data_IF_909243433431
#
_entry.id   IF_909243433431
#
_cell.length_a   1.000
_cell.length_b   1.000
_cell.length_c   1.000
_cell.angle_alpha   90.00
_cell.angle_beta   90.00
_cell.angle_gamma   90.00
#
_symmetry.space_group_name_H-M   'P 1'
#
loop_
_entity.id
_entity.type
_entity.pdbx_description
1 polymer ?
#
# COMPACT_ATOMS: atom_id res chain seq x y z
N UNK A 1 74.57 -26.41 -2.25
CA UNK A 1 74.70 -27.89 -1.60
C UNK A 1 75.04 -27.00 -0.67
N UNK A 2 74.46 -27.18 0.53
CA UNK A 2 73.24 -27.74 1.03
C UNK A 2 73.26 -27.09 2.47
N UNK A 3 72.06 -26.24 2.85
CA UNK A 3 71.21 -26.58 3.17
C UNK A 3 70.27 -25.38 4.21
N UNK A 4 69.18 -25.33 3.70
CA UNK A 4 68.32 -23.59 4.27
C UNK A 4 67.71 -24.94 5.42
N UNK A 5 67.91 -24.56 6.58
CA UNK A 5 67.10 -25.40 7.41
C UNK A 5 65.68 -24.63 7.95
N UNK A 6 64.74 -25.85 7.59
CA UNK A 6 63.23 -25.59 7.41
C UNK A 6 62.85 -25.83 8.93
N UNK A 7 61.77 -25.13 9.23
CA UNK A 7 60.77 -25.61 10.35
C UNK A 7 61.26 -24.98 11.27
N UNK A 8 61.03 -24.30 12.27
CA UNK A 8 59.06 -24.20 12.67
C UNK A 8 58.73 -23.06 12.90
N UNK A 9 58.14 -22.44 12.07
CA UNK A 9 57.16 -21.45 12.29
C UNK A 9 55.60 -22.34 12.97
N UNK A 10 55.52 -22.84 14.13
CA UNK A 10 54.17 -22.94 14.78
C UNK A 10 53.14 -21.64 14.17
N UNK A 11 52.55 -22.40 13.23
CA UNK A 11 50.96 -21.81 13.38
C UNK A 11 50.18 -22.25 14.33
N UNK A 12 49.73 -21.47 15.45
CA UNK A 12 49.08 -21.76 16.41
C UNK A 12 47.42 -21.52 15.43
N UNK A 13 47.46 -22.12 14.92
CA UNK A 13 45.45 -21.83 14.00
C UNK A 13 44.57 -21.77 15.41
N UNK A 14 44.40 -20.78 15.68
CA UNK A 14 43.40 -19.74 16.33
C UNK A 14 42.58 -21.28 17.07
N UNK A 15 42.72 -21.45 17.99
CA UNK A 15 42.25 -22.16 18.83
C UNK A 15 40.73 -21.37 19.89
N UNK A 16 39.79 -20.78 18.59
CA UNK A 16 38.24 -20.09 19.29
C UNK A 16 38.01 -20.96 20.36
N UNK A 17 37.87 -20.33 21.64
CA UNK A 17 37.52 -21.14 23.24
C UNK A 17 36.31 -22.17 22.81
N UNK A 18 35.90 -22.95 23.50
CA UNK A 18 34.98 -23.70 23.40
C UNK A 18 33.54 -22.71 23.94
N UNK A 19 33.76 -22.31 24.55
CA UNK A 19 32.69 -21.00 25.70
C UNK A 19 32.52 -19.99 24.13
N UNK A 20 33.00 -19.63 23.29
CA UNK A 20 32.50 -18.70 22.46
C UNK A 20 31.88 -19.25 21.74
N UNK A 21 31.97 -20.85 21.34
CA UNK A 21 31.00 -21.19 19.86
C UNK A 21 29.43 -21.08 20.55
N UNK A 22 29.82 -21.77 21.72
CA UNK A 22 28.69 -22.59 23.03
C UNK A 22 27.82 -21.06 22.79
N UNK A 23 28.22 -20.27 23.39
CA UNK A 23 27.87 -18.28 23.40
C UNK A 23 26.83 -18.21 22.01
N UNK A 24 27.68 -18.57 20.84
CA UNK A 24 26.77 -17.38 19.57
C UNK A 24 25.77 -18.97 19.07
N UNK A 25 25.90 -20.16 19.52
CA UNK A 25 25.03 -21.22 19.04
C UNK A 25 23.44 -20.88 19.98
N UNK A 26 23.85 -20.92 21.21
CA UNK A 26 22.83 -20.22 22.13
C UNK A 26 22.00 -18.99 22.10
N UNK A 27 22.58 -17.67 21.34
CA UNK A 27 22.36 -16.43 20.89
C UNK A 27 21.43 -16.61 19.70
N UNK A 28 21.79 -18.03 18.64
CA UNK A 28 21.30 -18.15 17.52
C UNK A 28 19.91 -18.63 17.44
N UNK A 29 20.00 -19.68 18.76
CA UNK A 29 18.74 -20.17 18.96
C UNK A 29 17.93 -19.20 19.43
N UNK A 30 17.98 -18.56 20.12
CA UNK A 30 17.07 -17.02 20.88
C UNK A 30 16.39 -16.62 19.83
N UNK A 31 17.27 -16.54 18.75
CA UNK A 31 17.11 -15.49 17.54
C UNK A 31 15.87 -16.16 16.66
N UNK A 32 16.49 -17.56 16.57
CA UNK A 32 15.20 -18.27 15.94
C UNK A 32 13.77 -18.72 16.91
N UNK A 33 14.18 -18.52 18.25
CA UNK A 33 12.98 -18.68 18.74
C UNK A 33 12.44 -17.28 18.34
N UNK A 34 12.78 -15.88 18.79
CA UNK A 34 12.60 -14.78 18.48
C UNK A 34 11.33 -14.34 16.89
N UNK A 35 11.80 -14.85 16.25
CA UNK A 35 11.16 -15.26 14.64
C UNK A 35 9.68 -15.90 14.57
N UNK A 36 9.81 -17.08 15.99
CA UNK A 36 8.92 -17.90 15.80
C UNK A 36 7.64 -17.04 16.17
N UNK A 37 8.39 -16.25 18.02
CA UNK A 37 7.27 -15.66 18.47
C UNK A 37 6.89 -14.44 17.43
N UNK A 38 7.85 -13.56 16.64
CA UNK A 38 7.01 -12.76 15.98
C UNK A 38 5.51 -13.67 14.92
N UNK A 39 5.96 -14.79 14.66
CA UNK A 39 5.11 -14.69 13.90
C UNK A 39 3.71 -15.56 14.47
N UNK A 40 3.95 -16.01 15.89
CA UNK A 40 3.01 -15.56 16.62
C UNK A 40 2.15 -14.62 17.52
N UNK A 41 2.58 -13.54 16.85
CA UNK A 41 2.13 -12.44 17.18
C UNK A 41 1.94 -11.96 18.36
N UNK A 42 3.60 -12.60 19.11
CA UNK A 42 3.88 -12.13 20.64
C UNK A 42 5.02 -11.05 20.29
N UNK A 43 5.12 -9.53 19.87
CA UNK A 43 6.22 -8.94 19.49
C UNK A 43 6.82 -8.80 21.09
N UNK A 44 6.19 -8.69 22.45
CA UNK A 44 6.86 -8.08 23.35
C UNK A 44 8.01 -9.53 24.11
N UNK A 45 7.26 -10.78 24.06
CA UNK A 45 8.24 -11.90 24.26
C UNK A 45 9.13 -12.14 23.17
N UNK A 46 9.47 -11.59 21.95
CA UNK A 46 10.22 -11.94 20.80
C UNK A 46 11.52 -10.61 21.38
N UNK A 47 11.18 -9.24 21.30
CA UNK A 47 11.77 -8.29 21.70
C UNK A 47 12.76 -8.95 23.03
N UNK A 48 12.21 -9.45 24.29
CA UNK A 48 12.80 -10.38 25.32
C UNK A 48 14.07 -10.86 24.73
N UNK A 49 13.68 -12.31 23.87
CA UNK A 49 14.75 -13.17 23.57
C UNK A 49 15.58 -12.50 22.82
N UNK A 50 15.45 -11.25 21.74
CA UNK A 50 16.61 -10.80 21.15
C UNK A 50 17.43 -10.31 21.84
N UNK A 51 16.94 -9.48 23.57
CA UNK A 51 17.63 -8.79 24.17
C UNK A 51 18.73 -9.57 24.80
N UNK A 52 18.41 -10.75 25.34
CA UNK A 52 18.67 -11.39 25.83
C UNK A 52 19.79 -12.33 24.73
N UNK A 53 19.85 -12.91 23.35
CA UNK A 53 20.57 -13.65 22.83
C UNK A 53 21.43 -11.85 22.56
N UNK A 54 21.38 -10.57 22.54
CA UNK A 54 22.04 -9.49 22.38
C UNK A 54 23.20 -9.46 23.49
N UNK A 55 22.12 -9.67 24.70
CA UNK A 55 23.86 -9.76 26.52
C UNK A 55 24.35 -11.11 26.59
N UNK A 56 24.01 -12.14 25.50
CA UNK A 56 25.02 -13.60 25.64
C UNK A 56 26.08 -13.57 24.96
N UNK A 57 26.31 -12.16 23.74
CA UNK A 57 27.07 -12.16 22.95
C UNK A 57 28.01 -10.72 23.22
N UNK A 58 27.54 -9.76 23.99
CA UNK A 58 28.31 -8.46 24.00
C UNK A 58 27.59 -7.80 25.27
N UNK A 59 26.89 -8.42 26.22
CA UNK A 59 26.38 -8.12 27.56
C UNK A 59 25.63 -6.64 27.42
N UNK A 60 25.36 -5.69 28.47
CA UNK A 60 24.03 -4.95 28.46
C UNK A 60 24.67 -3.70 27.38
N UNK A 61 26.20 -3.12 27.26
CA UNK A 61 26.58 -1.95 26.28
C UNK A 61 26.09 -2.24 24.97
N UNK A 62 26.36 -4.32 24.64
CA UNK A 62 25.89 -4.19 22.89
C UNK A 62 24.35 -3.58 22.66
N UNK A 63 23.39 -4.40 24.25
CA UNK A 63 21.79 -4.18 24.01
C UNK A 63 21.69 -2.84 24.45
N UNK A 64 22.39 -1.70 24.81
CA UNK A 64 22.28 -0.33 25.03
C UNK A 64 22.24 -0.03 23.27
N UNK A 65 23.51 -0.22 23.00
CA UNK A 65 23.65 0.69 21.76
C UNK A 65 22.85 0.23 20.57
N UNK A 66 22.67 -1.41 20.67
CA UNK A 66 21.97 -1.61 19.29
C UNK A 66 20.18 -0.90 19.46
N UNK A 67 19.85 -1.14 20.86
CA UNK A 67 18.52 -0.41 21.17
C UNK A 67 18.67 0.95 20.25
N UNK A 68 19.59 1.70 20.93
CA UNK A 68 19.80 3.21 20.47
C UNK A 68 19.89 3.05 19.05
N UNK A 69 20.63 2.25 18.17
CA UNK A 69 20.74 2.71 16.70
C UNK A 69 19.24 2.23 16.11
N UNK A 70 18.83 1.09 16.52
CA UNK A 70 17.59 0.44 16.00
C UNK A 70 16.41 1.88 16.07
N UNK A 71 16.53 2.85 17.36
CA UNK A 71 15.65 3.55 17.70
C UNK A 71 15.71 4.67 16.63
N UNK A 72 17.49 4.89 17.00
CA UNK A 72 17.20 6.16 15.65
C UNK A 72 16.83 6.35 14.14
N UNK A 73 17.14 4.68 13.60
CA UNK A 73 17.30 3.93 12.25
C UNK A 73 15.57 4.46 11.97
N UNK A 74 14.60 4.10 13.20
CA UNK A 74 13.00 4.11 13.43
C UNK A 74 12.57 5.99 13.20
N UNK A 75 13.13 6.58 14.13
CA UNK A 75 12.71 7.97 13.84
C UNK A 75 13.19 8.22 12.43
N UNK A 76 14.44 8.40 11.81
CA UNK A 76 14.73 8.57 10.41
C UNK A 76 13.50 8.17 9.40
N UNK A 77 13.41 6.87 9.69
CA UNK A 77 12.07 6.13 8.49
C UNK A 77 10.98 7.24 9.11
N UNK A 78 10.50 7.09 10.36
CA UNK A 78 8.96 8.23 9.95
C UNK A 78 9.16 9.43 9.49
N UNK A 79 10.62 10.09 9.72
CA UNK A 79 10.71 11.40 8.90
C UNK A 79 10.63 11.10 7.51
N UNK A 80 11.20 9.74 6.70
CA UNK A 80 10.83 9.87 5.51
C UNK A 80 9.75 9.41 4.76
N UNK A 81 8.88 8.54 5.93
CA UNK A 81 7.42 8.35 5.47
C UNK A 81 6.48 9.68 5.67
N UNK A 82 6.95 10.78 6.70
CA UNK A 82 6.43 12.18 6.48
C UNK A 82 6.12 12.97 5.31
N UNK A 83 7.16 12.84 4.64
CA UNK A 83 6.72 13.60 3.12
C UNK A 83 6.01 12.27 2.13
N UNK A 84 6.43 11.02 2.25
CA UNK A 84 5.28 10.00 1.61
C UNK A 84 3.47 10.41 2.38
N UNK A 85 3.56 10.08 3.22
CA UNK A 85 2.23 10.42 3.93
C UNK A 85 1.16 12.11 3.64
N UNK A 86 2.48 13.29 3.65
CA UNK A 86 1.96 14.28 3.15
C UNK A 86 1.59 14.82 1.63
N UNK A 87 1.84 13.82 0.74
CA UNK A 87 1.46 13.52 -0.86
C UNK A 87 0.94 12.50 -1.10
N UNK A 88 0.51 11.46 0.24
CA UNK A 88 -0.62 10.99 0.06
C UNK A 88 -1.83 11.93 0.35
N UNK A 89 -2.21 13.18 1.54
CA UNK A 89 -3.09 13.80 1.94
C UNK A 89 -3.02 14.69 0.63
N UNK A 90 -2.29 14.80 -0.25
CA UNK A 90 -2.24 15.99 -0.81
C UNK A 90 -2.71 15.42 -2.44
N UNK A 91 -3.02 14.13 -2.60
CA UNK A 91 -3.17 13.00 -3.98
C UNK A 91 -5.01 12.73 -3.04
N UNK A 92 -5.10 12.75 -1.45
CA UNK A 92 -6.55 12.36 -1.44
C UNK A 92 -7.44 13.65 -1.15
N UNK A 93 -6.59 15.17 -1.63
CA UNK A 93 -7.67 16.25 -1.45
C UNK A 93 -7.41 16.75 -3.06
N UNK A 94 -6.84 16.35 -4.24
CA UNK A 94 -6.98 16.33 -5.20
C UNK A 94 -8.32 15.12 -5.77
N UNK A 95 -8.41 14.14 -5.35
CA UNK A 95 -9.33 13.18 -5.48
C UNK A 95 -11.00 13.98 -5.24
N UNK A 96 -11.36 14.15 -4.02
CA UNK A 96 -12.13 15.21 -3.16
C UNK A 96 -12.41 16.32 -4.35
N UNK A 97 -11.75 17.00 -4.71
CA UNK A 97 -11.42 18.07 -5.66
C UNK A 97 -12.49 17.48 -7.13
N UNK A 98 -11.48 16.77 -8.13
CA UNK A 98 -12.70 16.24 -8.99
C UNK A 98 -13.87 15.67 -8.65
N UNK A 99 -14.25 14.97 -7.65
CA UNK A 99 -15.37 14.13 -7.18
C UNK A 99 -16.22 15.65 -6.74
N UNK A 100 -16.59 16.45 -6.53
CA UNK A 100 -16.71 17.14 -6.11
C UNK A 100 -18.17 17.96 -7.17
N UNK A 101 -19.62 17.64 -6.84
CA UNK A 101 -20.41 17.99 -7.75
C UNK A 101 -20.81 19.42 -7.63
N UNK A 102 -20.50 20.14 -8.85
CA UNK A 102 -20.55 21.73 -8.67
C UNK A 102 -22.01 22.18 -8.17
N UNK A 103 -21.64 22.74 -6.95
CA UNK A 103 -23.05 23.14 -5.77
C UNK A 103 -23.44 24.25 -6.81
N UNK A 104 -24.64 24.38 -7.63
CA UNK A 104 -25.06 25.44 -7.49
C UNK A 104 -26.59 24.97 -7.51
N UNK A 105 -26.97 25.48 -6.00
CA UNK A 105 -28.56 25.96 -5.33
C UNK A 105 -29.70 27.03 -6.49
N UNK A 106 -30.62 27.02 -6.36
CA UNK A 106 -31.46 26.24 -5.43
C UNK A 106 -32.95 25.27 -6.44
N UNK A 107 -33.84 24.36 -6.04
CA UNK A 107 -35.18 23.76 -6.14
C UNK A 107 -35.81 24.75 -6.39
N UNK A 108 -36.76 24.60 -7.32
CA UNK A 108 -38.25 24.72 -6.99
C UNK A 108 -38.88 22.99 -7.33
N UNK A 109 -39.72 22.69 -6.82
CA UNK A 109 -40.72 21.24 -6.61
C UNK A 109 -41.63 22.01 -7.75
N UNK A 110 -41.82 21.15 -9.03
CA UNK A 110 -43.38 21.63 -9.78
C UNK A 110 -43.40 20.31 -10.91
N UNK A 111 -44.07 19.35 -10.17
CA UNK A 111 -45.31 18.72 -11.19
C UNK A 111 -45.08 18.51 -12.51
N UNK A 112 -44.66 17.34 -12.50
CA UNK A 112 -45.40 16.35 -13.47
C UNK A 112 -45.63 16.76 -14.81
N UNK A 113 -44.68 15.88 -15.86
CA UNK A 113 -45.27 15.45 -17.37
C UNK A 113 -44.73 14.10 -17.86
N UNK A 114 -45.59 12.87 -17.65
CA UNK A 114 -45.51 12.25 -18.76
C UNK A 114 -44.76 12.28 -19.68
N UNK A 115 -43.83 11.96 -20.01
CA UNK A 115 -43.16 11.46 -21.56
C UNK A 115 -42.48 10.13 -21.60
N UNK A 116 -42.81 9.07 -21.37
CA UNK A 116 -42.34 7.74 -22.10
C UNK A 116 -41.69 7.97 -22.94
N UNK A 117 -40.53 8.24 -22.93
CA UNK A 117 -39.79 8.03 -24.05
C UNK A 117 -39.47 6.69 -23.89
N UNK A 118 -39.79 5.94 -24.99
CA UNK A 118 -39.86 4.80 -25.39
C UNK A 118 -38.21 4.31 -25.56
N UNK A 119 -37.39 4.59 -24.91
CA UNK A 119 -36.05 4.16 -24.69
C UNK A 119 -35.46 2.59 -24.85
N UNK A 120 -36.46 2.55 -26.28
CA UNK A 120 -36.16 1.16 -26.47
C UNK A 120 -34.84 0.75 -26.93
N UNK A 121 -34.17 -0.08 -25.48
CA UNK A 121 -33.87 -1.35 -25.70
C UNK A 121 -32.08 -1.16 -26.05
N UNK A 122 -31.71 0.44 -26.26
CA UNK A 122 -29.88 0.11 -26.83
C UNK A 122 -29.14 0.86 -26.21
N UNK A 123 -29.50 0.90 -24.88
CA UNK A 123 -28.75 0.96 -23.92
C UNK A 123 -28.39 -0.42 -23.32
N UNK A 124 -27.00 -0.93 -22.84
CA UNK A 124 -26.72 -2.21 -22.52
C UNK A 124 -27.38 -1.54 -21.01
N UNK A 125 -27.20 -0.99 -20.23
CA UNK A 125 -27.97 -1.14 -18.74
C UNK A 125 -29.81 -1.34 -18.99
N UNK A 126 -30.29 -1.06 -20.12
CA UNK A 126 -31.50 -1.02 -20.15
C UNK A 126 -31.52 -2.72 -20.57
N UNK A 127 -31.24 -3.15 -21.73
CA UNK A 127 -30.68 -4.62 -21.90
C UNK A 127 -30.38 -5.76 -20.73
N UNK A 128 -30.03 -4.98 -19.31
CA UNK A 128 -29.76 -6.09 -18.35
C UNK A 128 -30.70 -5.52 -17.32
N UNK A 129 -31.87 -4.97 -17.66
CA UNK A 129 -32.88 -4.85 -16.70
C UNK A 129 -32.22 -3.56 -15.65
N UNK A 130 -31.79 -3.03 -16.01
CA UNK A 130 -30.89 -1.69 -14.84
C UNK A 130 -31.66 -0.46 -15.09
N UNK A 131 -32.73 -0.37 -16.25
CA UNK A 131 -33.25 0.57 -16.71
C UNK A 131 -33.57 1.80 -15.79
N UNK A 132 -33.96 1.66 -14.69
CA UNK A 132 -33.77 2.90 -13.65
C UNK A 132 -32.62 3.65 -13.23
N UNK A 133 -31.41 3.15 -13.60
CA UNK A 133 -29.72 3.76 -13.47
C UNK A 133 -29.62 5.04 -14.26
N UNK A 134 -30.21 4.08 -16.22
CA UNK A 134 -30.33 5.16 -17.22
C UNK A 134 -31.12 5.96 -17.05
N UNK A 135 -32.63 5.98 -16.17
CA UNK A 135 -33.72 6.88 -16.28
C UNK A 135 -33.25 8.10 -15.17
N UNK A 136 -32.55 7.74 -14.28
CA UNK A 136 -32.29 8.62 -12.74
C UNK A 136 -30.87 9.52 -13.58
N UNK A 137 -30.00 8.66 -14.28
CA UNK A 137 -29.08 9.97 -15.28
C UNK A 137 -29.05 10.49 -16.06
N UNK A 138 -30.80 10.10 -16.54
CA UNK A 138 -31.22 11.03 -18.02
C UNK A 138 -32.16 12.11 -17.25
N UNK A 139 -32.77 12.10 -15.76
CA UNK A 139 -33.45 12.48 -14.94
C UNK A 139 -33.08 13.88 -14.68
N UNK A 140 -31.87 13.81 -13.84
CA UNK A 140 -30.30 14.45 -12.93
C UNK A 140 -29.71 15.65 -14.31
N UNK A 141 -30.01 14.94 -15.79
CA UNK A 141 -29.66 16.01 -16.64
C UNK A 141 -27.73 15.66 -16.99
N UNK A 142 -27.26 14.89 -16.01
CA UNK A 142 -25.58 14.48 -15.92
C UNK A 142 -25.29 13.82 -17.35
N UNK A 143 -26.37 12.85 -17.75
CA UNK A 143 -26.17 11.84 -19.05
C UNK A 143 -27.27 12.10 -20.16
N UNK A 144 -27.19 11.89 -21.14
CA UNK A 144 -27.85 11.70 -22.04
C UNK A 144 -27.09 10.48 -23.09
N UNK A 145 -28.84 9.90 -23.65
CA UNK A 145 -28.71 9.02 -24.58
C UNK A 145 -28.21 9.11 -26.05
N UNK A 146 -27.07 9.02 -26.75
CA UNK A 146 -26.61 8.99 -28.07
C UNK A 146 -27.64 8.09 -28.98
N UNK A 147 -28.16 9.02 -29.82
CA UNK A 147 -29.38 8.36 -30.94
C UNK A 147 -28.36 7.79 -31.64
N UNK A 148 -26.94 8.07 -31.89
CA UNK A 148 -26.36 7.17 -32.89
C UNK A 148 -25.50 5.86 -33.19
N UNK A 149 -25.58 5.51 -30.95
CA UNK A 149 -24.99 4.57 -30.84
C UNK A 149 -26.07 4.19 -29.73
N UNK A 150 -26.89 4.26 -29.43
CA UNK A 150 -27.25 3.94 -28.16
C UNK A 150 -26.50 4.12 -27.23
N UNK A 151 -25.59 4.83 -26.70
CA UNK A 151 -24.67 4.65 -25.20
C UNK A 151 -25.08 5.81 -24.38
N UNK A 152 -25.02 5.85 -23.48
CA UNK A 152 -25.12 6.54 -22.42
C UNK A 152 -23.90 7.75 -22.10
N UNK A 153 -24.06 8.75 -22.38
CA UNK A 153 -22.96 9.28 -21.94
C UNK A 153 -22.81 10.53 -21.41
N UNK A 154 -22.44 11.07 -20.05
CA UNK A 154 -22.34 11.61 -19.53
C UNK A 154 -21.94 13.39 -20.61
N UNK A 155 -22.88 14.31 -20.24
CA UNK A 155 -23.25 15.60 -20.91
C UNK A 155 -21.98 16.36 -20.54
N UNK A 156 -21.07 16.41 -20.31
CA UNK A 156 -19.70 17.08 -20.35
C UNK A 156 -19.01 16.42 -21.03
N UNK A 157 -18.97 15.08 -21.62
CA UNK A 157 -18.10 14.64 -22.67
C UNK A 157 -18.98 14.67 -24.12
N UNK A 158 -20.16 15.24 -24.63
CA UNK A 158 -21.12 14.85 -25.29
C UNK A 158 -20.25 15.43 -26.64
N UNK A 159 -19.38 16.41 -26.53
CA UNK A 159 -18.68 17.26 -27.89
C UNK A 159 -17.72 15.40 -28.27
N UNK A 160 -16.76 15.60 -27.36
CA UNK A 160 -15.95 14.68 -27.81
C UNK A 160 -16.08 13.21 -28.04
N UNK A 161 -17.86 12.39 -27.39
CA UNK A 161 -18.44 11.53 -27.78
C UNK A 161 -18.78 11.59 -29.21
N UNK A 162 -19.35 12.79 -29.91
CA UNK A 162 -19.54 12.68 -31.24
C UNK A 162 -18.34 12.65 -31.80
N UNK A 163 -16.84 13.63 -31.29
CA UNK A 163 -15.96 13.66 -32.29
C UNK A 163 -15.09 12.57 -32.23
N UNK A 164 -15.25 11.61 -31.08
CA UNK A 164 -13.90 11.36 -31.19
C UNK A 164 -14.38 9.70 -30.98
N UNK A 165 -15.35 9.26 -30.06
CA UNK A 165 -16.10 8.03 -29.75
C UNK A 165 -17.21 7.08 -30.17
N UNK A 166 -18.31 8.11 -30.55
CA UNK A 166 -19.32 7.86 -31.51
C UNK A 166 -19.07 6.63 -32.62
N UNK A 167 -18.91 5.55 -32.73
CA UNK A 167 -18.82 4.30 -33.26
C UNK A 167 -20.17 4.20 -34.01
N UNK A 168 -20.27 4.92 -35.02
CA UNK A 168 -22.06 4.33 -35.89
C UNK A 168 -22.09 2.85 -35.78
N UNK A 169 -23.14 2.10 -34.95
CA UNK A 169 -23.02 0.69 -35.06
C UNK A 169 -23.83 0.77 -35.79
#
# INVERSE_FOLDING_TARGET
MDHNDAEMTEREAVAAAPHQQDRNDAARELLVFARLLINQGKPSQALQAVVMAMRTQGGEEAVFQSLHRARELYRNRLRVNTAVDQLAALFAECAIAEAQPLENDPMPAAVGSSSVIDVNGNSILAEMGRMQIVLDAFSDGSSFICLQCGGLVSNHRKDEHYAFWCSKV
#
